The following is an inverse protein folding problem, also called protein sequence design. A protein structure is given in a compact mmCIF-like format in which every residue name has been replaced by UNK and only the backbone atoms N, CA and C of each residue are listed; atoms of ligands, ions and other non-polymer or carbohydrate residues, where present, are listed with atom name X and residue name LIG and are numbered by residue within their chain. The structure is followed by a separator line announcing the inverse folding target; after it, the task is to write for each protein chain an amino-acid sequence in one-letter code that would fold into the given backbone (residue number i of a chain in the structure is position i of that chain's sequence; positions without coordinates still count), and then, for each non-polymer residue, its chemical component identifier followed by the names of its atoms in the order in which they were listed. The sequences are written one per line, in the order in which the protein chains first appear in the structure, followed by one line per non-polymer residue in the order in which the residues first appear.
data_IF_397525513916
#
_entry.id   IF_397525513916
#
_cell.length_a   1.000
_cell.length_b   1.000
_cell.length_c   1.000
_cell.angle_alpha   90.00
_cell.angle_beta   90.00
_cell.angle_gamma   90.00
#
_symmetry.space_group_name_H-M   'P 1'
#
loop_
_entity.id
_entity.type
_entity.pdbx_description
1 polymer ?
#
# COMPACT_ATOMS: atom_id res chain seq x y z
N UNK A 1 6.03 15.86 12.07
CA UNK A 1 5.83 16.75 11.01
C UNK A 1 4.48 15.74 10.19
N UNK A 2 5.26 14.43 10.58
CA UNK A 2 4.09 13.44 9.90
C UNK A 2 2.64 13.41 11.32
N UNK A 3 3.16 13.54 12.45
CA UNK A 3 2.76 13.18 13.24
C UNK A 3 0.89 13.92 13.56
N UNK A 4 1.24 14.75 12.81
CA UNK A 4 -0.69 15.73 12.50
C UNK A 4 -1.38 15.19 10.93
N UNK A 5 -0.46 14.32 10.36
CA UNK A 5 -1.74 12.89 9.30
C UNK A 5 -2.37 12.24 9.94
N UNK A 6 -1.47 11.48 11.21
CA UNK A 6 -1.78 10.22 11.85
C UNK A 6 -3.16 10.28 12.38
N UNK A 7 -4.17 9.26 12.24
CA UNK A 7 -5.61 9.46 12.48
C UNK A 7 -6.09 10.50 12.17
N UNK A 8 -5.98 11.34 11.58
CA UNK A 8 -7.01 11.96 10.35
C UNK A 8 -7.95 11.38 9.49
N UNK A 9 -9.09 11.52 9.64
CA UNK A 9 -10.03 10.74 8.86
C UNK A 9 -9.51 10.39 7.50
N UNK A 10 -9.08 11.47 6.62
CA UNK A 10 -8.58 11.64 5.52
C UNK A 10 -7.52 10.08 5.28
N UNK A 11 -6.59 10.47 6.49
CA UNK A 11 -5.40 9.26 6.46
C UNK A 11 -6.39 8.08 6.38
N UNK A 12 -7.55 7.77 7.25
CA UNK A 12 -7.86 6.17 7.59
C UNK A 12 -8.95 5.88 5.93
N UNK A 13 -9.54 7.27 5.81
CA UNK A 13 -10.03 6.83 4.33
C UNK A 13 -9.27 6.26 3.48
N UNK A 14 -7.92 6.87 2.65
CA UNK A 14 -6.88 6.08 2.13
C UNK A 14 -6.51 5.08 2.53
N UNK A 15 -6.18 5.02 3.30
CA UNK A 15 -5.66 3.32 4.22
C UNK A 15 -7.01 2.66 3.67
N UNK A 16 -8.11 2.41 4.05
CA UNK A 16 -9.28 1.82 3.48
C UNK A 16 -9.47 1.41 2.02
N UNK A 17 -9.08 2.36 1.95
CA UNK A 17 -8.85 2.14 0.23
C UNK A 17 -7.82 1.68 -0.41
N UNK A 18 -6.66 1.47 -0.22
CA UNK A 18 -5.70 0.52 -0.14
C UNK A 18 -6.13 -0.95 0.22
N UNK A 19 -6.90 -0.82 1.41
CA UNK A 19 -7.04 -2.59 1.63
C UNK A 19 -8.17 -2.71 1.00
N UNK A 20 -9.21 -1.82 0.47
CA UNK A 20 -10.33 -2.89 0.24
C UNK A 20 -9.83 -3.12 -1.68
N UNK A 21 -8.69 -2.53 -2.19
CA UNK A 21 -8.08 -2.97 -3.51
C UNK A 21 -7.27 -4.28 -3.59
N UNK A 22 -6.86 -5.20 -2.46
CA UNK A 22 -6.17 -6.07 -2.19
C UNK A 22 -7.89 -7.49 -1.78
N UNK A 23 -8.29 -6.23 -1.55
CA UNK A 23 -9.81 -7.54 -1.04
C UNK A 23 -9.64 -8.38 0.26
N UNK A 24 -10.48 -9.17 0.38
CA UNK A 24 -10.25 -10.51 1.71
C UNK A 24 -8.85 -11.59 1.69
N UNK A 25 -7.99 -11.04 -0.10
CA UNK A 25 -7.15 -11.48 0.61
C UNK A 25 -5.88 -11.05 0.98
N UNK A 26 -6.10 -9.30 1.33
CA UNK A 26 -4.90 -8.80 1.56
C UNK A 26 -5.07 -8.85 3.39
N UNK A 27 -3.94 -8.96 3.86
CA UNK A 27 -3.83 -8.44 5.36
C UNK A 27 -4.46 -6.93 5.78
N UNK A 28 -5.19 -6.32 7.20
CA UNK A 28 -5.19 -5.55 7.27
C UNK A 28 -4.11 -4.24 7.35
N UNK A 29 -4.27 -2.87 7.24
CA UNK A 29 -3.32 -2.20 6.77
C UNK A 29 -3.45 -1.09 7.86
N UNK A 30 -4.64 -0.93 8.65
CA UNK A 30 -5.57 0.67 8.76
C UNK A 30 -5.54 0.48 10.67
N UNK A 31 -3.85 0.37 10.98
CA UNK A 31 -3.58 0.53 12.05
C UNK A 31 -3.13 1.95 13.06
N UNK A 32 -4.03 2.28 14.12
CA UNK A 32 -3.21 4.03 14.68
C UNK A 32 -1.85 4.06 14.69
N UNK A 33 -1.63 5.52 14.25
CA UNK A 33 -0.36 6.19 13.80
C UNK A 33 0.05 5.52 12.61
N UNK A 34 -0.53 4.81 11.90
CA UNK A 34 -0.04 4.66 10.63
C UNK A 34 -0.03 5.35 9.69
N UNK A 35 0.56 5.91 8.72
CA UNK A 35 0.10 7.43 7.90
C UNK A 35 0.66 6.82 6.55
N UNK A 36 -0.34 6.97 4.95
CA UNK A 36 -0.02 6.35 4.14
C UNK A 36 0.76 7.61 3.54
N UNK A 37 1.89 7.57 3.09
CA UNK A 37 2.63 8.76 2.79
C UNK A 37 3.51 9.09 1.45
N UNK A 38 2.57 7.94 0.05
CA UNK A 38 2.89 7.89 -0.99
C UNK A 38 2.40 6.72 -1.42
N UNK A 39 1.77 6.60 -2.62
CA UNK A 39 1.35 5.55 -3.16
C UNK A 39 1.95 5.76 -5.02
N UNK A 40 2.37 4.97 -5.88
CA UNK A 40 2.72 4.94 -7.28
C UNK A 40 3.09 3.61 -7.98
N UNK A 41 3.12 3.58 -9.38
CA UNK A 41 3.70 2.29 -9.83
C UNK A 41 5.18 2.44 -10.11
N UNK A 42 5.83 1.07 -9.66
CA UNK A 42 7.34 1.10 -9.95
C UNK A 42 7.73 -0.05 -10.87
N UNK A 43 8.49 -0.13 -11.75
CA UNK A 43 8.92 -1.28 -12.14
C UNK A 43 10.01 -1.82 -10.95
N UNK A 44 9.95 -3.27 -10.29
CA UNK A 44 10.55 -4.21 -9.75
C UNK A 44 11.11 -5.14 -10.42
N UNK A 45 12.39 -4.76 -10.35
CA UNK A 45 13.55 -5.52 -10.95
C UNK A 45 13.34 -7.39 -10.29
N UNK A 46 12.91 -7.80 -10.99
CA UNK A 46 12.83 -9.42 -10.74
C UNK A 46 13.56 -10.62 -11.26
N UNK A 47 14.13 -11.86 -10.94
CA UNK A 47 15.59 -12.38 -11.35
C UNK A 47 14.98 -12.43 -13.38
N UNK A 48 13.57 -13.24 -13.93
CA UNK A 48 13.63 -12.70 -15.06
C UNK A 48 13.42 -11.41 -16.17
N UNK A 49 12.60 -11.08 -14.83
CA UNK A 49 11.87 -9.78 -16.20
C UNK A 49 11.43 -8.94 -15.18
N UNK A 50 11.67 -7.62 -15.27
CA UNK A 50 10.89 -6.32 -14.57
C UNK A 50 9.80 -6.14 -14.92
N UNK A 51 9.11 -6.11 -14.04
CA UNK A 51 7.55 -6.30 -13.39
C UNK A 51 6.75 -4.81 -13.15
N UNK A 52 5.70 -4.14 -13.54
CA UNK A 52 5.12 -2.83 -12.94
C UNK A 52 4.37 -3.64 -11.68
N UNK A 53 4.65 -2.91 -10.18
CA UNK A 53 3.97 -3.06 -9.10
C UNK A 53 3.63 -2.35 -8.78
N UNK A 54 1.99 -1.89 -7.52
CA UNK A 54 2.10 -0.82 -7.26
C UNK A 54 2.61 -0.87 -5.94
N UNK A 55 3.47 0.29 -5.51
CA UNK A 55 3.73 0.34 -3.95
C UNK A 55 3.19 1.53 -3.40
N UNK A 56 2.98 1.46 -2.00
CA UNK A 56 2.22 1.82 -1.24
C UNK A 56 3.35 2.16 -0.02
N UNK A 57 3.80 3.27 0.56
CA UNK A 57 4.72 3.37 1.27
C UNK A 57 4.01 4.32 2.58
N UNK A 58 4.36 3.43 3.56
CA UNK A 58 3.77 4.11 4.55
C UNK A 58 5.26 4.52 5.62
N UNK A 59 4.72 5.11 6.93
CA UNK A 59 5.76 5.91 7.58
C UNK A 59 6.23 4.35 8.50
N UNK A 60 5.94 3.21 8.44
CA UNK A 60 6.36 2.26 9.54
C UNK A 60 6.50 1.28 8.66
N UNK A 61 6.02 0.87 7.55
CA UNK A 61 5.73 -0.27 6.19
C UNK A 61 5.98 0.08 4.61
N UNK A 62 6.85 -0.38 4.19
CA UNK A 62 6.17 -0.52 2.57
C UNK A 62 5.39 -1.57 2.73
N UNK A 63 4.63 -1.21 1.22
CA UNK A 63 3.40 -2.80 0.91
C UNK A 63 3.58 -2.37 -0.58
N UNK A 64 3.53 -3.60 -1.05
CA UNK A 64 3.80 -3.82 -2.36
C UNK A 64 2.79 -4.62 -2.87
N UNK A 65 2.08 -4.85 -4.41
CA UNK A 65 1.56 -6.07 -4.73
C UNK A 65 1.51 -6.04 -6.12
N UNK A 66 0.39 -6.85 -6.78
CA UNK A 66 0.56 -7.31 -8.41
C UNK A 66 -0.76 -6.24 -8.89
N UNK A 67 -0.28 -5.58 -9.49
CA UNK A 67 -1.72 -4.87 -10.72
C UNK A 67 -2.52 -5.74 -11.18
N UNK A 68 -3.43 -6.14 -10.89
CA UNK A 68 -4.46 -6.84 -11.61
C UNK A 68 -6.01 -5.93 -12.08
N UNK A 69 -6.49 -5.33 -12.04
CA UNK A 69 -7.01 -3.76 -12.77
C UNK A 69 -6.22 -2.60 -11.93
N UNK A 70 -5.95 -1.37 -12.91
CA UNK A 70 -5.40 -0.62 -11.66
C UNK A 70 -6.95 0.57 -11.14
N UNK A 71 -6.01 0.71 -10.02
CA UNK A 71 -6.83 1.41 -9.10
C UNK A 71 -8.10 0.75 -8.10
N UNK A 72 -8.08 -0.26 -9.03
CA UNK A 72 -9.61 -1.31 -8.24
C UNK A 72 -9.19 -2.73 -7.74
N UNK A 73 -8.03 -3.77 -8.31
CA UNK A 73 -7.92 -5.14 -7.74
C UNK A 73 -6.57 -5.03 -8.05
N UNK A 74 -5.72 -5.57 -6.85
CA UNK A 74 -4.04 -5.64 -6.31
C UNK A 74 -4.23 -7.37 -5.75
N UNK A 75 -3.06 -7.85 -5.84
CA UNK A 75 -3.11 -9.12 -5.31
C UNK A 75 -1.40 -9.10 -5.03
N UNK A 76 -1.26 -10.54 -4.36
CA UNK A 76 0.08 -10.87 -3.65
C UNK A 76 0.57 -9.49 -2.99
N UNK A 77 -0.12 -9.13 -1.99
CA UNK A 77 0.47 -8.04 -1.43
C UNK A 77 1.65 -8.66 -0.58
N UNK A 78 2.43 -8.00 -0.49
CA UNK A 78 4.03 -7.88 0.31
C UNK A 78 4.26 -6.56 1.05
N UNK A 79 4.21 -7.18 3.11
CA UNK A 79 4.78 -5.90 3.70
C UNK A 79 6.57 -5.93 4.14
N UNK A 80 6.88 -5.00 4.24
CA UNK A 80 8.06 -4.77 4.72
C UNK A 80 8.12 -3.72 5.51
N UNK A 81 8.91 -4.30 6.85
CA UNK A 81 9.12 -3.39 7.97
C UNK A 81 10.24 -2.55 7.81
N UNK A 82 9.97 -1.34 8.10
CA UNK A 82 11.00 -0.17 7.69
C UNK A 82 12.04 -0.05 8.88
#
# INVERSE_FOLDING_TARGET
MVDHLANTEINSQRIAAVESCFGASGQPLALPGRVLLGEGVLTKECRKKAKPRIFFLFNDILVYGSIVLNKRKYRSQHIIPL
#
